data_IF_407033727592
#
_entry.id   IF_407033727592
#
_cell.length_a   1.000
_cell.length_b   1.000
_cell.length_c   1.000
_cell.angle_alpha   90.00
_cell.angle_beta   90.00
_cell.angle_gamma   90.00
#
_symmetry.space_group_name_H-M   'P 1'
#
loop_
_entity.id
_entity.type
_entity.pdbx_description
1 polymer ?
#
# COMPACT_ATOMS: atom_id res chain seq x y z
N UNK A 1 -0.68 -28.13 -7.46
CA UNK A 1 -1.43 -28.48 -9.18
C UNK A 1 -2.10 -27.53 -9.37
N UNK A 2 -2.46 -26.99 -10.15
CA UNK A 2 -3.22 -26.17 -11.35
C UNK A 2 -4.98 -26.71 -10.06
N UNK A 3 -5.17 -27.79 -9.59
CA UNK A 3 -6.28 -28.04 -9.13
C UNK A 3 -6.56 -27.65 -7.64
N UNK A 4 -5.64 -27.25 -6.81
CA UNK A 4 -5.39 -26.71 -5.74
C UNK A 4 -6.02 -25.27 -5.91
N UNK A 5 -6.39 -24.42 -6.95
CA UNK A 5 -7.03 -23.25 -7.57
C UNK A 5 -8.26 -23.31 -7.93
N UNK A 6 -9.04 -24.21 -7.58
CA UNK A 6 -10.30 -24.68 -7.82
C UNK A 6 -10.97 -24.05 -6.83
N UNK A 7 -12.33 -23.58 -7.15
CA UNK A 7 -12.72 -22.92 -5.56
C UNK A 7 -12.07 -21.30 -5.03
N UNK A 8 -10.81 -21.49 -5.32
CA UNK A 8 -10.23 -20.25 -4.61
C UNK A 8 -10.28 -19.00 -5.44
N UNK A 9 -10.34 -19.08 -6.95
CA UNK A 9 -10.15 -18.06 -7.41
C UNK A 9 -12.32 -17.39 -7.61
N UNK A 10 -13.29 -17.87 -6.51
CA UNK A 10 -13.76 -16.97 -6.71
C UNK A 10 -13.75 -16.34 -5.23
N UNK A 11 -13.32 -16.91 -4.55
CA UNK A 11 -12.69 -15.87 -3.13
C UNK A 11 -12.26 -15.03 -3.22
N UNK A 12 -10.85 -15.19 -3.78
CA UNK A 12 -10.30 -14.21 -4.45
C UNK A 12 -10.17 -13.41 -5.29
N UNK A 13 -11.36 -12.53 -5.09
CA UNK A 13 -12.08 -11.64 -5.96
C UNK A 13 -11.86 -10.15 -5.50
N UNK A 14 -10.75 -9.02 -6.10
CA UNK A 14 -10.63 -7.62 -5.70
C UNK A 14 -11.30 -7.14 -5.97
N UNK A 15 -12.28 -5.96 -5.17
CA UNK A 15 -13.64 -5.28 -6.06
C UNK A 15 -14.70 -5.28 -5.34
N UNK A 16 -15.80 -4.92 -5.75
CA UNK A 16 -17.27 -5.01 -5.24
C UNK A 16 -17.82 -6.63 -5.27
N UNK A 17 -17.01 -7.30 -6.20
CA UNK A 17 -18.02 -8.80 -5.57
C UNK A 17 -16.60 -9.82 -4.91
N UNK A 18 -15.93 -8.49 -4.04
CA UNK A 18 -14.97 -9.67 -3.54
C UNK A 18 -15.79 -10.04 -1.81
N UNK A 19 -15.19 -11.50 -1.10
CA UNK A 19 -15.26 -11.87 -0.25
C UNK A 19 -15.25 -11.72 0.95
N UNK A 20 -15.73 -11.53 2.02
CA UNK A 20 -15.25 -11.43 3.25
C UNK A 20 -13.99 -12.74 3.93
N UNK A 21 -14.19 -13.66 3.03
CA UNK A 21 -12.91 -14.42 3.21
C UNK A 21 -11.56 -14.18 2.67
N UNK A 22 -11.74 -13.96 1.40
CA UNK A 22 -11.20 -12.98 0.04
C UNK A 22 -10.42 -11.84 1.28
N UNK A 23 -10.94 -10.99 1.70
CA UNK A 23 -10.20 -9.71 2.49
C UNK A 23 -9.28 -10.23 3.34
N UNK A 24 -8.82 -11.43 3.67
CA UNK A 24 -7.84 -11.56 5.06
C UNK A 24 -6.87 -12.46 4.04
N UNK A 25 -6.88 -12.53 3.00
CA UNK A 25 -6.05 -13.19 1.84
C UNK A 25 -4.72 -12.24 1.13
N UNK A 26 -5.32 -10.63 1.83
CA UNK A 26 -4.28 -9.38 1.19
C UNK A 26 -3.60 -9.14 2.57
N UNK A 27 -2.44 -7.98 2.28
CA UNK A 27 -2.04 -7.70 3.79
C UNK A 27 -3.08 -6.73 4.61
N UNK A 28 -2.48 -6.43 6.16
CA UNK A 28 -3.10 -5.49 6.64
C UNK A 28 -2.83 -4.08 5.87
N UNK A 29 -3.71 -2.64 5.37
CA UNK A 29 -3.52 -2.04 4.57
C UNK A 29 -2.62 -0.74 5.59
N UNK A 30 -2.82 -0.58 7.05
CA UNK A 30 -1.99 0.12 7.60
C UNK A 30 -0.70 0.01 7.33
N UNK A 31 -0.24 -1.27 6.61
CA UNK A 31 1.18 -1.26 7.23
C UNK A 31 1.80 -2.16 8.18
N UNK A 32 1.13 -2.64 9.26
CA UNK A 32 1.49 -3.75 10.00
C UNK A 32 1.72 -5.01 9.67
N UNK A 33 3.50 -5.19 10.11
CA UNK A 33 3.74 -6.24 9.09
C UNK A 33 3.67 -7.29 10.36
N UNK A 34 3.08 -7.28 11.27
CA UNK A 34 2.35 -8.62 11.76
C UNK A 34 1.39 -9.27 11.30
N UNK A 35 0.59 -8.28 10.24
CA UNK A 35 -0.66 -8.70 9.91
C UNK A 35 -0.67 -8.81 8.18
N UNK A 36 1.03 -9.62 7.55
CA UNK A 36 0.65 -10.03 6.48
C UNK A 36 -0.32 -11.05 6.22
N UNK A 37 -0.27 -11.52 5.14
CA UNK A 37 -0.66 -12.47 4.33
C UNK A 37 0.15 -13.91 4.24
N UNK A 38 0.90 -13.45 4.40
CA UNK A 38 1.63 -14.31 4.35
C UNK A 38 2.55 -15.10 5.49
N UNK A 39 2.15 -13.81 6.75
CA UNK A 39 2.42 -14.18 8.16
C UNK A 39 3.78 -14.51 8.94
N UNK A 40 4.01 -14.85 9.39
CA UNK A 40 5.94 -15.15 10.29
C UNK A 40 6.54 -15.74 8.48
N UNK A 41 7.22 -15.16 8.16
CA UNK A 41 8.02 -15.53 7.06
C UNK A 41 8.93 -17.08 8.38
N UNK A 42 9.29 -17.83 7.75
CA UNK A 42 10.12 -19.51 8.13
C UNK A 42 11.61 -19.18 8.64
N UNK A 43 12.61 -19.73 8.78
CA UNK A 43 13.80 -19.42 8.96
C UNK A 43 14.43 -20.52 8.18
N UNK A 44 13.62 -21.26 7.62
CA UNK A 44 14.12 -22.43 7.08
C UNK A 44 13.44 -22.84 6.16
N UNK A 45 13.95 -23.76 4.61
CA UNK A 45 13.35 -24.25 3.76
C UNK A 45 12.33 -25.31 4.47
N UNK A 46 12.84 -26.27 5.27
CA UNK A 46 11.98 -27.45 5.50
C UNK A 46 10.46 -26.79 6.60
N UNK A 47 10.53 -25.81 6.98
CA UNK A 47 9.40 -24.82 7.90
C UNK A 47 8.65 -24.05 7.05
N UNK A 48 8.94 -24.17 5.66
CA UNK A 48 8.40 -23.03 5.12
C UNK A 48 7.39 -23.15 4.04
N UNK A 49 6.19 -22.63 4.35
CA UNK A 49 4.73 -22.87 4.04
C UNK A 49 5.12 -22.14 2.29
N UNK A 50 4.35 -23.22 1.69
CA UNK A 50 3.80 -22.74 0.28
C UNK A 50 2.63 -21.86 0.16
N UNK A 51 2.76 -20.87 -0.55
CA UNK A 51 1.51 -19.74 -0.76
C UNK A 51 1.18 -19.97 -1.93
N UNK A 52 -0.03 -19.49 -2.43
CA UNK A 52 -0.68 -19.46 -3.80
C UNK A 52 -1.10 -17.90 -4.01
N UNK A 53 -0.22 -17.16 -4.68
CA UNK A 53 -0.31 -15.82 -4.92
C UNK A 53 -1.28 -16.05 -6.46
N UNK A 54 -2.61 -15.00 -6.05
CA UNK A 54 -3.21 -14.62 -7.33
C UNK A 54 -2.73 -13.10 -7.64
N UNK A 55 -2.28 -13.28 -9.09
CA UNK A 55 -2.01 -11.63 -9.95
C UNK A 55 -2.85 -11.39 -10.19
N UNK A 56 -2.96 -9.56 -10.71
CA UNK A 56 -3.78 -8.84 -11.47
C UNK A 56 -3.28 -8.96 -12.73
N UNK A 57 -4.14 -8.52 -13.70
CA UNK A 57 -4.32 -8.74 -15.21
C UNK A 57 -4.48 -9.58 -15.82
N UNK A 58 -5.05 -9.25 -17.10
CA UNK A 58 -5.41 -10.40 -18.16
C UNK A 58 -4.46 -11.62 -18.52
N UNK A 59 -4.50 -12.66 -18.49
CA UNK A 59 -3.63 -13.87 -18.60
C UNK A 59 -3.17 -13.98 -17.69
N UNK A 60 -2.63 -13.53 -16.43
CA UNK A 60 -1.69 -14.00 -15.48
C UNK A 60 -2.34 -14.94 -14.64
N UNK A 61 -1.81 -15.93 -14.65
CA UNK A 61 -1.90 -17.35 -13.70
C UNK A 61 -1.50 -17.35 -12.80
N UNK A 62 -2.57 -17.79 -11.22
CA UNK A 62 -1.18 -18.10 -10.29
C UNK A 62 -0.01 -18.72 -9.93
N UNK A 63 0.67 -18.00 -9.02
CA UNK A 63 2.28 -18.80 -8.50
C UNK A 63 2.18 -19.74 -7.28
N UNK A 64 2.80 -20.12 -7.75
CA UNK A 64 3.79 -20.67 -5.98
C UNK A 64 4.43 -19.97 -5.55
N UNK A 65 4.47 -19.42 -4.20
CA UNK A 65 5.29 -18.89 -3.79
C UNK A 65 5.87 -19.36 -2.42
N UNK A 66 7.07 -19.73 -2.17
CA UNK A 66 7.64 -19.99 -0.64
C UNK A 66 8.76 -19.34 -0.62
N UNK A 67 9.12 -18.57 0.43
CA UNK A 67 9.50 -17.65 1.33
C UNK A 67 10.37 -18.03 2.67
N UNK A 68 11.42 -18.17 2.17
CA UNK A 68 12.38 -18.60 4.20
C UNK A 68 13.54 -17.33 4.19
N UNK A 69 13.77 -17.14 5.50
CA UNK A 69 15.08 -16.51 5.72
C UNK A 69 16.43 -17.06 5.17
N UNK A 70 16.92 -16.50 4.77
CA UNK A 70 18.69 -16.78 4.32
C UNK A 70 19.26 -15.99 5.71
N UNK A 71 20.86 -16.43 5.44
CA UNK A 71 22.24 -15.73 6.01
C UNK A 71 21.84 -14.21 6.14
N UNK A 72 21.46 -13.64 4.68
CA UNK A 72 21.75 -12.00 4.39
C UNK A 72 20.71 -11.45 4.44
N UNK A 73 19.49 -12.10 4.03
CA UNK A 73 17.66 -11.91 3.67
C UNK A 73 16.89 -12.57 3.42
N UNK A 74 16.65 -12.98 2.66
CA UNK A 74 15.52 -13.95 2.32
C UNK A 74 15.86 -15.09 0.98
N UNK A 75 15.71 -16.43 0.46
CA UNK A 75 15.35 -17.38 -0.31
C UNK A 75 14.07 -16.91 -1.34
N UNK A 76 13.73 -16.79 -2.82
CA UNK A 76 12.41 -17.22 -2.79
C UNK A 76 12.33 -17.83 -3.71
N UNK A 77 11.52 -18.83 -3.49
CA UNK A 77 10.82 -19.61 -4.43
C UNK A 77 9.76 -19.73 -4.81
N UNK A 78 9.59 -19.71 -6.67
CA UNK A 78 8.65 -19.54 -7.36
C UNK A 78 8.25 -20.63 -8.58
N UNK A 79 6.72 -20.87 -9.11
CA UNK A 79 6.93 -21.38 -9.93
C UNK A 79 5.37 -20.90 -10.78
N UNK A 80 5.32 -21.46 -12.02
CA UNK A 80 3.99 -21.43 -12.29
C UNK A 80 2.53 -22.64 -11.40
N UNK A 81 1.60 -22.38 -11.21
CA UNK A 81 0.90 -23.13 -10.71
C UNK A 81 0.99 -24.59 -10.92
N UNK A 82 1.01 -24.76 -12.49
CA UNK A 82 1.28 -25.69 -12.94
C UNK A 82 2.33 -26.83 -12.98
N UNK A 83 3.61 -25.50 -12.86
CA UNK A 83 4.71 -26.65 -13.20
C UNK A 83 5.38 -26.97 -11.88
N UNK A 84 6.34 -28.25 -12.40
CA UNK A 84 6.85 -29.19 -11.63
C UNK A 84 8.18 -28.83 -11.20
N UNK A 85 8.48 -27.69 -11.86
CA UNK A 85 10.07 -27.06 -11.01
C UNK A 85 9.39 -25.89 -10.71
N UNK A 86 10.56 -25.37 -10.02
CA UNK A 86 10.26 -23.97 -9.53
C UNK A 86 11.64 -23.19 -9.17
N UNK A 87 11.90 -21.73 -9.33
CA UNK A 87 13.14 -21.10 -9.72
C UNK A 87 13.20 -20.35 -8.00
N UNK A 88 14.66 -20.46 -7.73
CA UNK A 88 15.47 -19.91 -6.39
C UNK A 88 16.14 -18.90 -6.87
N UNK A 89 15.78 -17.80 -6.02
CA UNK A 89 16.41 -16.29 -5.85
C UNK A 89 16.61 -16.11 -4.52
N UNK A 90 17.64 -15.42 -3.86
CA UNK A 90 17.96 -15.07 -2.82
C UNK A 90 18.32 -13.29 -3.36
N UNK A 91 17.11 -12.38 -2.25
CA UNK A 91 17.17 -11.73 -1.93
C UNK A 91 18.08 -10.85 -0.49
N UNK A 92 19.56 -10.17 -0.71
CA UNK A 92 19.97 -9.72 -0.17
C UNK A 92 18.76 -8.75 1.00
N UNK A 93 19.04 -8.54 1.62
CA UNK A 93 18.51 -7.29 2.47
C UNK A 93 19.45 -5.60 2.32
N UNK A 94 18.68 -4.31 2.25
CA UNK A 94 19.59 -3.46 1.65
C UNK A 94 18.78 -2.64 3.14
N UNK A 95 19.65 -1.90 3.67
CA UNK A 95 19.61 -1.11 5.07
C UNK A 95 19.05 0.76 4.61
N UNK A 96 19.30 0.81 3.26
CA UNK A 96 19.15 2.01 2.48
C UNK A 96 17.48 2.08 2.37
N UNK A 97 16.72 1.07 2.04
CA UNK A 97 15.32 1.20 1.80
C UNK A 97 14.73 0.60 3.03
N UNK A 98 13.39 0.68 2.47
CA UNK A 98 12.33 -0.02 3.27
C UNK A 98 12.41 -1.32 3.30
N UNK A 99 12.26 -1.86 1.98
CA UNK A 99 11.75 -3.26 1.48
C UNK A 99 12.39 -3.14 0.23
N UNK A 100 12.96 -4.52 0.07
CA UNK A 100 13.55 -4.82 -1.72
C UNK A 100 12.31 -5.69 -2.30
N UNK A 101 11.79 -5.14 -3.58
CA UNK A 101 10.94 -6.11 -4.09
C UNK A 101 10.81 -6.41 -5.12
N UNK A 102 10.46 -7.79 -5.35
CA UNK A 102 10.61 -8.77 -6.14
C UNK A 102 9.27 -8.86 -7.24
N UNK A 103 9.02 -8.71 -8.45
CA UNK A 103 8.39 -8.67 -9.32
C UNK A 103 8.03 -10.47 -9.78
N UNK A 104 7.27 -11.51 -9.57
CA UNK A 104 6.84 -13.17 -10.09
C UNK A 104 7.11 -13.30 -11.33
N UNK A 105 7.07 -12.29 -12.01
CA UNK A 105 7.32 -11.75 -13.57
C UNK A 105 8.95 -11.40 -14.08
N UNK A 106 9.90 -10.60 -13.73
CA UNK A 106 10.80 -9.85 -13.81
C UNK A 106 11.61 -9.69 -12.26
N UNK A 107 11.79 -10.72 -11.96
CA UNK A 107 12.76 -10.74 -10.77
C UNK A 107 12.83 -9.47 -9.81
N UNK A 108 13.79 -8.74 -9.22
CA UNK A 108 14.25 -7.96 -8.00
C UNK A 108 13.94 -6.50 -8.99
N UNK A 109 13.27 -5.60 -8.60
CA UNK A 109 12.92 -4.22 -9.73
C UNK A 109 13.23 -3.33 -8.54
N UNK A 110 13.77 -2.04 -8.83
CA UNK A 110 13.65 -1.02 -7.99
C UNK A 110 12.74 -0.35 -8.48
N UNK A 111 11.10 0.04 -7.58
CA UNK A 111 10.57 0.65 -7.35
C UNK A 111 10.14 1.89 -6.62
N UNK A 112 10.94 1.71 -5.59
CA UNK A 112 10.64 2.47 -4.64
C UNK A 112 11.86 3.25 -4.23
N UNK A 113 12.27 4.79 -3.82
CA UNK A 113 13.74 5.42 -3.60
C UNK A 113 14.12 5.05 -2.20
N UNK A 114 15.11 5.65 -1.90
CA UNK A 114 16.17 5.17 -0.19
C UNK A 114 14.80 5.92 0.68
N UNK A 115 14.93 5.01 1.60
CA UNK A 115 14.04 4.64 2.75
C UNK A 115 14.03 6.85 3.50
N UNK A 116 15.19 7.40 3.49
CA UNK A 116 15.17 9.02 3.79
C UNK A 116 14.88 9.60 2.58
N UNK A 117 14.08 9.75 1.00
CA UNK A 117 14.23 10.11 -0.05
C UNK A 117 12.59 10.72 -0.29
N UNK A 118 11.90 10.47 0.01
CA UNK A 118 10.69 10.38 0.13
C UNK A 118 9.66 10.18 1.23
N UNK A 119 8.32 11.03 1.32
CA UNK A 119 7.79 11.18 2.48
C UNK A 119 6.05 10.47 1.92
N UNK A 120 5.86 10.60 0.94
CA UNK A 120 4.13 9.57 0.64
C UNK A 120 4.22 9.16 -1.16
N UNK A 121 3.30 8.46 -1.27
CA UNK A 121 3.33 7.87 -2.62
C UNK A 121 1.95 8.09 -3.32
N UNK A 122 1.60 8.64 -3.90
CA UNK A 122 0.11 8.33 -4.86
C UNK A 122 0.22 6.72 -5.74
N UNK A 123 -0.24 6.33 -5.80
CA UNK A 123 -0.22 4.58 -6.18
C UNK A 123 -1.76 4.24 -6.23
N UNK A 124 -2.09 2.93 -6.56
CA UNK A 124 -2.72 1.73 -6.56
C UNK A 124 -2.33 1.20 -5.11
N UNK A 125 -3.54 0.39 -4.30
CA UNK A 125 -3.51 0.33 -2.99
C UNK A 125 -4.23 -0.93 -2.75
N UNK A 126 -4.31 -2.15 -2.31
CA UNK A 126 -5.57 -3.02 -2.27
C UNK A 126 -5.43 -2.71 -0.46
N UNK A 127 -7.06 -2.48 -0.03
CA UNK A 127 -7.11 -2.77 1.23
C UNK A 127 -8.70 -3.61 1.69
N UNK A 128 -8.53 -3.49 3.33
CA UNK A 128 -9.73 -4.14 3.36
C UNK A 128 -11.08 -3.46 3.56
N UNK A 129 -11.72 -3.39 2.35
CA UNK A 129 -12.90 -2.18 2.43
C UNK A 129 -14.26 -3.12 3.27
N UNK A 130 -14.68 -1.62 3.89
CA UNK A 130 -15.76 -2.66 4.71
C UNK A 130 -16.71 -2.09 3.78
N UNK A 131 -17.90 -2.83 2.98
CA UNK A 131 -18.96 -2.65 2.07
C UNK A 131 -20.33 -3.07 2.93
N UNK A 132 -20.80 -2.36 3.38
CA UNK A 132 -22.29 -3.10 3.72
C UNK A 132 -21.84 -4.02 4.99
N UNK A 133 -21.00 -3.27 5.76
CA UNK A 133 -20.82 -3.94 6.87
C UNK A 133 -19.53 -5.55 6.97
N UNK A 134 -19.25 -5.74 5.56
CA UNK A 134 -18.58 -7.07 5.81
C UNK A 134 -17.00 -6.43 5.05
N UNK A 135 -16.19 -6.64 5.44
CA UNK A 135 -14.84 -6.49 5.13
C UNK A 135 -14.87 -7.23 3.70
N UNK A 136 -14.01 -6.44 2.52
CA UNK A 136 -13.91 -6.88 1.05
C UNK A 136 -12.78 -6.68 0.60
N UNK A 137 -11.52 -7.51 -0.15
CA UNK A 137 -10.47 -6.98 -0.96
C UNK A 137 -11.07 -5.84 -1.85
N UNK A 138 -10.29 -4.72 -1.67
CA UNK A 138 -10.29 -3.69 -2.79
C UNK A 138 -9.43 -2.67 -3.43
N UNK A 139 -9.11 -3.09 -4.51
CA UNK A 139 -7.89 -2.09 -4.86
C UNK A 139 -8.71 -0.44 -4.76
N UNK A 140 -8.27 0.55 -4.94
CA UNK A 140 -7.57 1.67 -5.18
C UNK A 140 -6.54 1.88 -5.95
N UNK A 141 -7.09 3.09 -7.05
CA UNK A 141 -6.17 3.47 -7.85
C UNK A 141 -5.69 4.40 -7.96
N UNK A 142 -6.04 5.35 -6.91
CA UNK A 142 -5.90 6.56 -6.15
C UNK A 142 -5.61 7.04 -4.92
N UNK A 143 -4.44 6.20 -4.23
CA UNK A 143 -4.67 5.86 -3.06
C UNK A 143 -3.46 6.86 -2.71
N UNK A 144 -3.04 7.47 -1.16
CA UNK A 144 -2.19 8.06 -0.89
C UNK A 144 -1.60 7.14 0.26
N UNK A 145 0.16 6.32 0.45
CA UNK A 145 0.56 5.91 1.50
C UNK A 145 1.22 6.55 1.66
N UNK A 146 1.98 6.48 2.94
CA UNK A 146 3.03 7.60 3.47
C UNK A 146 4.28 6.84 3.33
N UNK A 147 5.35 7.02 3.63
CA UNK A 147 6.73 6.40 4.09
C UNK A 147 6.08 5.84 5.47
N UNK A 148 6.96 4.88 5.89
CA UNK A 148 7.27 4.01 6.95
C UNK A 148 8.20 4.34 8.18
N UNK A 149 9.38 4.79 7.47
CA UNK A 149 10.34 5.64 7.65
C UNK A 149 10.12 6.98 8.67
N UNK A 150 9.92 6.96 9.73
CA UNK A 150 9.47 7.93 10.88
C UNK A 150 8.67 9.15 10.13
N UNK A 151 7.92 9.09 8.96
CA UNK A 151 6.69 9.74 8.74
C UNK A 151 5.76 9.63 9.65
N UNK A 152 5.23 10.75 9.65
CA UNK A 152 3.69 10.87 10.50
C UNK A 152 3.00 11.88 9.73
N UNK A 153 1.33 11.85 9.86
CA UNK A 153 0.82 12.90 9.47
C UNK A 153 -0.62 13.07 10.08
N UNK A 154 -1.20 14.54 10.58
CA UNK A 154 -2.25 14.80 10.84
C UNK A 154 -3.20 15.53 9.65
N UNK A 155 -4.83 14.99 9.70
CA UNK A 155 -5.35 15.54 9.30
C UNK A 155 -6.05 16.82 10.06
N UNK A 156 -6.14 17.70 9.05
CA UNK A 156 -6.67 19.29 10.01
C UNK A 156 -7.93 19.24 9.13
N UNK A 157 -9.25 19.62 10.10
CA UNK A 157 -10.30 20.05 9.25
C UNK A 157 -10.17 21.78 9.22
N UNK A 158 -10.57 22.15 7.91
CA UNK A 158 -10.87 23.75 7.38
C UNK A 158 -11.78 24.56 8.49
N UNK A 159 -12.63 23.88 9.56
CA UNK A 159 -13.48 25.04 10.33
C UNK A 159 -12.58 24.99 11.19
N UNK A 160 -11.59 24.01 11.50
CA UNK A 160 -11.07 24.45 13.20
C UNK A 160 -9.50 25.42 12.49
N UNK A 161 -8.79 25.29 11.83
CA UNK A 161 -8.05 26.24 10.94
C UNK A 161 -7.97 25.95 9.70
N UNK A 162 -7.62 27.15 9.12
CA UNK A 162 -7.63 27.52 7.46
C UNK A 162 -5.83 26.98 7.20
N UNK A 163 -5.85 26.59 6.21
CA UNK A 163 -4.63 26.42 5.46
C UNK A 163 -3.83 27.06 5.20
N UNK A 164 -4.30 28.53 5.16
CA UNK A 164 -3.72 29.70 5.00
C UNK A 164 -2.94 30.30 6.11
N UNK A 165 -3.88 30.13 7.52
CA UNK A 165 -3.43 30.08 8.94
C UNK A 165 -2.41 29.53 9.51
N UNK A 166 -2.88 27.93 8.94
CA UNK A 166 -1.86 26.97 10.18
C UNK A 166 -0.31 27.41 9.40
N UNK A 167 0.19 27.18 10.60
CA UNK A 167 1.91 27.49 10.79
C UNK A 167 2.72 26.51 11.58
N UNK A 168 4.11 26.74 11.80
CA UNK A 168 5.07 25.45 12.74
C UNK A 168 4.38 25.24 14.18
N UNK A 169 3.77 26.53 14.80
CA UNK A 169 3.58 26.49 16.07
C UNK A 169 2.15 25.47 16.27
N UNK A 170 1.07 25.52 15.16
CA UNK A 170 -0.14 24.80 15.16
C UNK A 170 0.37 23.34 14.79
N UNK A 171 1.39 23.16 14.09
CA UNK A 171 1.58 22.19 13.50
C UNK A 171 2.48 20.94 14.43
N UNK A 172 3.31 21.70 15.42
CA UNK A 172 4.06 20.94 16.20
C UNK A 172 2.72 20.50 17.37
N UNK A 173 1.32 21.19 17.55
CA UNK A 173 0.43 20.50 18.67
C UNK A 173 -0.83 19.59 17.83
N UNK A 174 -0.27 19.04 16.53
CA UNK A 174 -1.29 18.39 16.10
C UNK A 174 -1.02 16.72 16.51
N UNK A 175 -2.25 15.80 16.80
CA UNK A 175 -2.28 14.07 16.58
C UNK A 175 -1.94 14.00 15.49
N UNK A 176 -0.58 13.13 15.06
CA UNK A 176 -0.08 12.62 14.46
C UNK A 176 -0.50 11.05 14.19
N UNK A 177 -0.60 10.32 13.11
CA UNK A 177 -0.79 9.08 12.79
C UNK A 177 0.17 8.60 11.92
N UNK A 178 1.14 7.51 12.56
CA UNK A 178 1.89 6.73 11.65
C UNK A 178 1.40 5.62 10.55
N UNK A 179 0.63 5.02 11.03
CA UNK A 179 -0.27 4.14 10.23
C UNK A 179 0.61 4.39 8.23
N UNK A 180 0.43 3.99 7.39
CA UNK A 180 0.79 4.21 5.99
C UNK A 180 -0.31 4.57 5.25
N UNK A 181 -1.20 4.05 5.60
CA UNK A 181 -2.31 4.97 4.95
C UNK A 181 -3.17 6.06 5.33
N UNK A 182 -3.07 6.43 6.42
CA UNK A 182 -3.03 7.68 7.16
C UNK A 182 -4.54 8.60 6.46
N UNK A 183 -3.76 9.03 5.13
CA UNK A 183 -4.32 9.99 4.02
C UNK A 183 -5.19 8.89 3.53
N UNK A 184 -4.84 7.59 2.96
CA UNK A 184 -5.28 6.68 1.95
C UNK A 184 -6.53 7.27 0.97
N UNK A 185 -7.73 7.11 1.07
CA UNK A 185 -8.76 8.35 0.04
C UNK A 185 -9.41 9.20 1.04
N UNK A 186 -9.06 9.54 2.13
CA UNK A 186 -9.74 10.71 2.84
C UNK A 186 -9.50 12.13 2.31
N UNK A 187 -8.89 12.40 1.41
CA UNK A 187 -8.66 13.39 0.69
C UNK A 187 -9.70 13.40 -0.49
N UNK A 188 -10.54 12.64 -0.86
CA UNK A 188 -11.42 12.24 -2.29
C UNK A 188 -12.61 11.38 -2.03
N UNK A 189 -13.59 11.61 -2.70
CA UNK A 189 -15.02 10.56 -2.74
C UNK A 189 -15.05 10.70 -4.30
N UNK A 190 -15.18 9.24 -4.59
CA UNK A 190 -15.89 8.80 -5.86
C UNK A 190 -17.47 8.50 -5.67
N UNK A 191 -17.91 8.13 -4.74
CA UNK A 191 -19.16 8.30 -4.55
C UNK A 191 -19.44 9.37 -4.80
N UNK A 192 -21.04 9.41 -5.88
CA UNK A 192 -21.99 10.62 -6.60
C UNK A 192 -20.99 11.27 -8.02
N UNK A 193 -19.75 10.87 -7.55
CA UNK A 193 -18.66 11.74 -8.93
C UNK A 193 -17.02 11.74 -8.24
N UNK A 194 -16.53 11.92 -9.33
CA UNK A 194 -15.01 12.22 -8.78
C UNK A 194 -15.15 13.66 -7.94
N UNK A 195 -14.75 13.49 -6.68
CA UNK A 195 -14.31 15.10 -5.88
C UNK A 195 -13.58 14.96 -4.99
N UNK A 196 -12.56 16.14 -5.17
CA UNK A 196 -11.96 16.35 -3.79
C UNK A 196 -12.28 16.87 -2.45
N UNK A 197 -11.88 16.82 -1.31
CA UNK A 197 -12.69 16.92 -0.20
C UNK A 197 -12.26 18.45 0.11
N UNK A 198 -13.04 19.59 0.26
CA UNK A 198 -12.41 20.85 0.35
C UNK A 198 -12.82 21.27 2.30
N UNK A 199 -13.14 20.30 2.97
CA UNK A 199 -13.66 20.51 4.30
C UNK A 199 -12.02 20.40 4.97
N UNK A 200 -11.01 19.80 4.57
CA UNK A 200 -9.78 19.59 5.23
C UNK A 200 -8.38 19.46 4.40
N UNK A 201 -7.28 19.61 4.74
CA UNK A 201 -6.04 18.91 4.31
C UNK A 201 -5.07 18.20 5.57
N UNK A 202 -3.89 18.16 4.98
CA UNK A 202 -3.27 17.28 6.06
C UNK A 202 -1.87 18.28 6.20
N UNK A 203 -1.20 17.53 7.57
CA UNK A 203 0.16 18.28 8.11
C UNK A 203 0.80 16.80 7.74
N UNK A 204 2.46 16.62 6.91
CA UNK A 204 2.80 15.90 7.33
C UNK A 204 4.54 16.19 7.78
N UNK A 205 4.53 15.39 8.79
CA UNK A 205 6.04 15.37 9.25
C UNK A 205 6.89 14.47 8.85
N UNK A 206 7.85 14.59 8.25
CA UNK A 206 8.91 13.96 7.33
C UNK A 206 9.70 12.92 8.41
N UNK A 207 10.33 12.18 7.60
CA UNK A 207 11.38 11.20 7.97
C UNK A 207 12.83 12.39 8.78
N UNK A 208 13.02 13.26 8.28
CA UNK A 208 14.07 14.30 8.67
C UNK A 208 13.33 15.81 9.72
N UNK A 209 12.38 15.37 10.43
CA UNK A 209 11.61 16.20 11.11
C UNK A 209 10.99 17.66 10.54
N UNK A 210 11.46 17.96 9.33
CA UNK A 210 10.57 18.78 8.03
C UNK A 210 9.04 18.53 8.45
N UNK A 211 8.42 19.88 8.63
CA UNK A 211 6.87 20.16 8.59
C UNK A 211 6.13 21.11 7.40
N UNK A 212 5.78 19.80 6.76
CA UNK A 212 4.58 20.24 5.34
C UNK A 212 3.09 20.26 5.80
N UNK A 213 2.32 21.29 5.29
CA UNK A 213 1.07 21.16 4.77
C UNK A 213 0.86 20.64 3.12
N UNK A 214 -0.37 20.03 3.22
CA UNK A 214 -0.45 19.18 1.76
C UNK A 214 -2.16 19.41 1.62
N UNK A 215 -2.46 20.40 0.61
CA UNK A 215 -3.84 19.91 0.29
C UNK A 215 -4.22 19.87 -1.04
N UNK A 216 -5.43 18.86 -1.26
CA UNK A 216 -5.04 18.09 -2.98
C UNK A 216 -6.41 19.17 -3.37
N UNK A 217 -6.21 19.67 -4.59
CA UNK A 217 -7.10 20.40 -5.18
C UNK A 217 -7.77 19.68 -6.95
N UNK A 218 -7.26 18.67 -7.40
CA UNK A 218 -7.65 18.10 -8.08
C UNK A 218 -7.48 16.38 -8.20
N UNK A 219 -8.49 15.83 -8.67
CA UNK A 219 -8.39 14.17 -9.31
C UNK A 219 -8.51 14.02 -10.54
N UNK A 220 -8.91 14.87 -11.44
CA UNK A 220 -9.44 14.25 -12.68
C UNK A 220 -8.57 15.65 -13.91
N UNK A 221 -8.70 15.13 -14.88
CA UNK A 221 -8.24 15.55 -16.12
C UNK A 221 -9.07 17.08 -16.44
N UNK A 222 -8.87 18.12 -17.15
CA UNK A 222 -10.03 18.93 -18.07
C UNK A 222 -11.00 18.11 -18.62
N UNK A 223 -10.78 16.76 -18.88
CA UNK A 223 -12.06 16.45 -19.44
C UNK A 223 -12.62 15.42 -18.69
N UNK A 224 -12.23 15.21 -17.78
CA UNK A 224 -12.79 14.68 -16.27
C UNK A 224 -11.83 13.11 -16.01
N UNK A 225 -11.08 12.84 -16.76
CA UNK A 225 -10.05 11.79 -16.54
C UNK A 225 -9.67 11.70 -15.48
N UNK A 226 -9.74 10.17 -14.45
CA UNK A 226 -9.13 10.31 -13.00
C UNK A 226 -7.86 10.24 -13.72
N UNK A 227 -7.25 10.79 -11.84
CA UNK A 227 -5.51 10.11 -12.20
C UNK A 227 -4.61 11.36 -12.90
N UNK A 228 -5.17 12.47 -12.86
CA UNK A 228 -4.34 13.83 -12.85
C UNK A 228 -4.94 14.61 -11.91
N UNK A 229 -4.16 13.75 -10.41
CA UNK A 229 -4.21 14.54 -9.31
C UNK A 229 -3.45 15.96 -9.14
N UNK A 230 -3.57 16.93 -8.41
CA UNK A 230 -2.81 18.23 -8.45
C UNK A 230 -2.82 18.74 -6.83
N UNK A 231 -2.46 19.12 -6.23
CA UNK A 231 -1.70 19.15 -4.95
C UNK A 231 -1.42 20.79 -4.69
N UNK A 232 -1.26 21.10 -3.65
CA UNK A 232 -0.67 22.51 -2.99
C UNK A 232 0.10 22.07 -1.97
N UNK A 233 1.24 22.82 -2.11
CA UNK A 233 2.01 22.27 -0.42
C UNK A 233 2.67 23.46 0.09
N UNK A 234 3.67 23.55 1.01
CA UNK A 234 4.21 24.64 1.50
C UNK A 234 4.88 23.74 2.78
N UNK A 235 6.35 24.16 2.57
CA UNK A 235 7.38 23.74 4.33
C UNK A 235 6.63 24.67 4.94
N UNK A 236 7.37 24.30 6.19
CA UNK A 236 6.58 25.19 7.54
C UNK A 236 8.22 25.21 8.34
N UNK A 237 8.65 24.40 8.51
CA UNK A 237 10.59 23.85 8.57
C UNK A 237 10.86 22.77 7.99
#
# INVERSE_FOLDING_TARGET
>A
TAEDTVGFANVMTVGFTGTSEGAFWIDDHTGDLSATAFGEIATSSDQAKVFIVKRDGGGRSWKKVRVFASSSGYTIEYADISSDSFETVEVSKDEAFNFNYFDLDNGEVNVAPTKDSWDFMYSSYAVRYSMGGSATPYGFNDYIIINRNNTEVAMVMTENLSFEDLDLSHAEELEYNSNINVIGSDWRSTFGGAAVFDDRFFVIKDSQDNYFKVDFTKMTSESGERGYTSLKFKLLD
#
